data_IF_569732570146
#
_entry.id   IF_569732570146
#
_cell.length_a   1.000
_cell.length_b   1.000
_cell.length_c   1.000
_cell.angle_alpha   90.00
_cell.angle_beta   90.00
_cell.angle_gamma   90.00
#
_symmetry.space_group_name_H-M   'P 1'
#
loop_
_entity.id
_entity.type
_entity.pdbx_description
1 polymer ?
#
# COMPACT_ATOMS: atom_id res chain seq x y z
N UNK A 1 -13.07 -12.44 -2.00
CA UNK A 1 -13.65 -11.20 -1.37
C UNK A 1 -14.10 -10.20 -2.62
N UNK A 2 -14.09 -10.42 -3.66
CA UNK A 2 -14.94 -9.63 -5.16
C UNK A 2 -15.13 -8.30 -4.94
N UNK A 3 -13.49 -7.82 -4.47
CA UNK A 3 -12.80 -6.61 -4.86
C UNK A 3 -12.06 -5.87 -6.08
N UNK A 4 -12.07 -5.28 -6.53
CA UNK A 4 -11.62 -4.84 -8.00
C UNK A 4 -10.13 -4.47 -8.07
N UNK A 5 -9.60 -4.24 -9.13
CA UNK A 5 -7.78 -3.99 -9.00
C UNK A 5 -7.70 -2.88 -8.33
N UNK A 6 -8.73 -1.85 -8.80
CA UNK A 6 -8.63 -0.43 -7.79
C UNK A 6 -8.62 -0.85 -6.03
N UNK A 7 -9.65 -1.22 -5.27
CA UNK A 7 -9.53 -1.64 -4.32
C UNK A 7 -8.35 -2.27 -3.74
N UNK A 8 -7.60 -3.32 -5.14
CA UNK A 8 -6.64 -4.28 -4.03
C UNK A 8 -5.48 -3.00 -3.75
N UNK A 9 -5.03 -2.01 -5.25
CA UNK A 9 -4.22 -1.37 -4.75
C UNK A 9 -4.46 -0.11 -3.88
N UNK A 10 -5.31 0.44 -3.65
CA UNK A 10 -5.86 1.28 -2.41
C UNK A 10 -5.83 0.44 -1.32
N UNK A 11 -6.18 -0.65 -1.20
CA UNK A 11 -6.20 -1.48 0.31
C UNK A 11 -4.52 -2.04 1.02
N UNK A 12 -3.53 -1.87 -0.28
CA UNK A 12 -2.22 -2.31 0.03
C UNK A 12 -1.52 -1.10 0.34
N UNK A 13 -1.81 -0.18 0.37
CA UNK A 13 -1.70 1.74 1.19
C UNK A 13 -1.74 1.22 2.18
N UNK A 14 -2.78 0.36 2.73
CA UNK A 14 -2.69 0.29 4.18
C UNK A 14 -1.11 0.15 5.35
N UNK A 15 -0.06 -0.50 4.14
CA UNK A 15 1.19 -0.63 4.30
C UNK A 15 2.10 0.52 4.65
N UNK A 16 1.37 1.71 4.84
CA UNK A 16 1.79 3.28 5.40
C UNK A 16 1.95 3.38 6.36
N UNK A 17 1.09 2.62 7.32
CA UNK A 17 0.95 2.22 8.96
C UNK A 17 1.45 1.19 9.25
N UNK A 18 2.39 1.03 10.47
CA UNK A 18 3.07 -0.58 11.10
C UNK A 18 4.14 -0.86 10.76
N UNK A 19 4.48 -1.98 10.31
CA UNK A 19 5.65 -2.74 10.22
C UNK A 19 5.65 -4.28 10.53
N UNK A 20 6.37 -4.77 9.10
CA UNK A 20 6.56 -6.13 9.54
C UNK A 20 7.17 -6.36 11.06
N UNK A 21 7.24 -7.68 11.40
CA UNK A 21 8.70 -8.62 12.81
C UNK A 21 8.71 -9.64 12.64
N UNK A 22 9.88 -10.01 12.60
CA UNK A 22 10.60 -11.39 11.89
C UNK A 22 9.87 -12.35 12.53
N UNK A 23 9.57 -12.27 13.76
CA UNK A 23 9.11 -13.53 14.92
C UNK A 23 7.47 -13.43 14.22
N UNK A 24 6.99 -13.41 13.31
CA UNK A 24 5.34 -13.04 13.17
C UNK A 24 5.51 -13.54 11.62
N UNK A 25 5.88 -12.69 10.45
CA UNK A 25 5.91 -12.89 9.36
C UNK A 25 7.47 -13.50 8.38
N UNK A 26 8.54 -13.30 9.44
CA UNK A 26 9.79 -13.38 8.90
C UNK A 26 10.28 -12.59 8.03
N UNK A 27 9.50 -11.46 7.96
CA UNK A 27 9.98 -10.23 7.52
C UNK A 27 10.17 -8.96 8.23
N UNK A 28 11.26 -7.81 8.02
CA UNK A 28 11.69 -6.76 9.19
C UNK A 28 11.41 -5.69 8.79
N UNK A 29 10.84 -4.61 9.08
CA UNK A 29 10.78 -3.67 8.96
C UNK A 29 9.66 -2.38 8.54
N UNK A 30 9.18 -0.86 8.75
CA UNK A 30 8.03 -0.32 7.95
C UNK A 30 8.81 0.10 6.43
N UNK A 31 7.29 0.17 6.31
CA UNK A 31 7.35 0.47 4.42
C UNK A 31 7.69 1.96 4.65
N UNK A 32 7.45 2.85 5.61
CA UNK A 32 7.62 3.84 5.56
C UNK A 32 8.40 5.15 6.48
N UNK A 33 8.83 5.97 6.53
CA UNK A 33 9.81 6.69 7.68
C UNK A 33 8.82 6.77 9.04
N UNK A 34 7.81 7.26 8.63
CA UNK A 34 6.47 7.77 9.34
C UNK A 34 5.66 6.73 9.78
N UNK A 35 5.78 5.48 10.38
CA UNK A 35 4.65 4.10 10.42
C UNK A 35 3.52 4.63 11.23
N UNK A 36 3.52 5.51 11.85
CA UNK A 36 2.08 5.68 12.69
C UNK A 36 1.61 7.35 11.98
N UNK A 37 1.44 7.48 10.52
CA UNK A 37 0.98 8.39 10.14
C UNK A 37 0.58 7.50 8.87
N UNK A 38 -0.88 8.03 8.63
CA UNK A 38 -1.70 7.94 7.60
C UNK A 38 -1.85 8.52 6.63
N UNK A 39 -0.75 8.61 5.77
CA UNK A 39 -0.71 8.88 4.46
C UNK A 39 -0.79 8.21 3.32
N UNK A 40 0.02 9.11 1.75
CA UNK A 40 0.21 8.38 0.67
C UNK A 40 1.85 7.76 0.59
N UNK A 41 2.52 7.80 1.49
CA UNK A 41 3.93 8.01 1.44
C UNK A 41 4.34 6.45 1.48
N UNK A 42 3.44 5.23 1.71
CA UNK A 42 3.30 3.79 0.98
C UNK A 42 3.70 4.13 -0.72
N UNK A 43 2.96 4.57 -1.47
CA UNK A 43 3.26 4.55 -2.49
C UNK A 43 4.13 5.39 -3.09
N UNK A 44 5.17 6.60 -2.29
CA UNK A 44 5.90 7.05 -2.57
C UNK A 44 6.90 6.95 -2.65
N UNK A 45 7.30 5.75 -1.11
CA UNK A 45 8.48 4.84 -1.21
C UNK A 45 8.68 4.06 -2.26
N UNK A 46 7.58 2.80 -2.65
CA UNK A 46 7.37 2.43 -3.53
C UNK A 46 8.00 2.67 -5.21
N UNK A 47 7.46 3.87 -5.21
CA UNK A 47 8.06 4.13 -6.78
C UNK A 47 9.18 4.58 -6.74
N UNK A 48 10.06 5.13 -5.42
CA UNK A 48 11.52 5.26 -5.62
C UNK A 48 12.52 3.77 -5.56
N UNK A 49 11.75 3.07 -5.21
CA UNK A 49 12.80 1.72 -5.10
C UNK A 49 13.13 1.27 -3.65
N UNK A 50 13.80 0.71 -3.63
CA UNK A 50 14.07 0.54 -2.35
C UNK A 50 15.60 0.65 -1.39
N UNK A 51 15.07 1.24 -0.11
CA UNK A 51 15.87 2.14 0.84
C UNK A 51 16.49 1.29 1.83
N UNK A 52 17.64 1.60 2.60
CA UNK A 52 17.98 0.87 3.71
C UNK A 52 17.47 1.65 4.66
N UNK A 53 16.87 0.31 5.54
CA UNK A 53 15.78 0.72 6.96
C UNK A 53 14.19 0.27 6.15
N UNK A 54 14.01 0.76 4.85
CA UNK A 54 12.49 0.42 4.99
C UNK A 54 12.36 -0.83 4.10
N UNK A 55 11.05 -1.31 4.29
CA UNK A 55 10.64 -2.66 3.77
C UNK A 55 9.68 -2.63 2.43
N UNK A 56 9.85 -3.34 1.37
CA UNK A 56 8.99 -3.66 0.35
C UNK A 56 8.72 -5.10 0.11
N UNK A 57 7.74 -5.98 0.56
CA UNK A 57 7.70 -7.03 0.39
C UNK A 57 7.28 -7.96 -1.28
N UNK A 58 7.50 -9.07 -1.77
CA UNK A 58 7.39 -9.02 -3.22
C UNK A 58 5.91 -8.69 -3.48
N UNK A 59 4.81 -8.66 -2.22
CA UNK A 59 3.80 -8.48 -3.21
C UNK A 59 3.36 -6.67 -3.24
N UNK A 60 4.16 -5.95 -2.83
CA UNK A 60 4.19 -4.32 -2.96
C UNK A 60 4.97 -4.51 -4.02
N UNK A 61 5.58 -5.21 -4.55
CA UNK A 61 6.47 -4.69 -6.02
C UNK A 61 5.81 -5.15 -7.04
N UNK A 62 5.08 -6.19 -6.89
CA UNK A 62 3.61 -6.53 -7.69
C UNK A 62 2.85 -5.42 -8.76
N UNK A 63 2.98 -4.56 -7.88
CA UNK A 63 2.27 -3.27 -8.14
C UNK A 63 2.62 -2.45 -9.04
N UNK A 64 4.19 -2.57 -8.86
CA UNK A 64 4.87 -1.81 -9.63
C UNK A 64 5.14 -2.56 -11.50
N UNK A 65 4.75 -4.06 -11.34
CA UNK A 65 4.92 -4.85 -13.33
C UNK A 65 3.68 -4.87 -13.62
N UNK A 66 2.65 -4.99 -12.59
CA UNK A 66 1.39 -4.82 -13.71
C UNK A 66 1.21 -3.99 -14.04
N UNK A 67 0.60 -4.16 -15.19
CA UNK A 67 -0.23 -3.07 -16.12
C UNK A 67 -1.26 -2.74 -15.87
N UNK A 68 -2.10 -3.06 -14.92
CA UNK A 68 -3.18 -2.50 -14.11
C UNK A 68 -3.27 -1.72 -13.25
N UNK A 69 -2.08 -2.48 -11.86
CA UNK A 69 -1.88 -2.12 -10.71
C UNK A 69 -0.98 -0.81 -10.68
N UNK A 70 -0.36 -0.59 -11.92
CA UNK A 70 1.02 0.58 -12.01
C UNK A 70 0.32 1.87 -11.86
N UNK A 71 -0.62 2.10 -12.57
CA UNK A 71 -1.02 3.41 -13.17
C UNK A 71 -2.01 4.01 -11.76
N UNK A 72 -2.13 2.78 -10.98
CA UNK A 72 -3.13 3.53 -9.98
C UNK A 72 -1.94 3.49 -8.61
N UNK A 73 -0.90 3.25 -8.86
CA UNK A 73 0.28 3.37 -7.55
C UNK A 73 0.26 4.65 -8.23
N UNK A 74 0.78 4.89 -9.50
CA UNK A 74 1.38 6.66 -9.73
C UNK A 74 0.31 7.36 -9.42
N UNK A 75 -1.21 7.04 -9.54
CA UNK A 75 -2.11 7.83 -9.26
C UNK A 75 -1.79 8.27 -7.51
N UNK A 76 -2.15 7.11 -6.61
CA UNK A 76 -1.54 7.09 -5.44
C UNK A 76 -0.40 7.79 -5.06
N UNK A 77 0.63 7.91 -5.85
CA UNK A 77 1.27 8.66 -5.37
C UNK A 77 1.57 10.12 -5.34
N UNK A 78 0.76 10.21 -6.57
CA UNK A 78 0.85 11.63 -6.88
C UNK A 78 0.00 12.84 -6.38
N UNK A 79 -1.35 11.83 -5.97
CA UNK A 79 -2.57 12.50 -5.49
C UNK A 79 -3.25 11.54 -4.08
N UNK A 80 -2.81 12.56 -2.86
CA UNK A 80 -3.02 11.38 -1.39
C UNK A 80 -4.39 11.58 -1.36
N UNK A 81 -5.75 12.50 -1.66
CA UNK A 81 -7.06 13.21 -1.66
C UNK A 81 -7.42 11.85 -2.63
N UNK A 82 -7.13 11.30 -3.66
CA UNK A 82 -7.77 10.58 -4.48
C UNK A 82 -6.97 9.28 -3.96
N UNK A 83 -6.18 8.92 -3.11
CA UNK A 83 -5.53 7.43 -2.69
C UNK A 83 -6.90 7.91 -1.43
N UNK A 84 -7.24 8.56 -0.46
CA UNK A 84 -7.88 8.18 0.54
C UNK A 84 -9.66 8.56 0.44
N UNK A 85 -10.06 9.15 -0.75
CA UNK A 85 -11.13 8.38 -1.40
C UNK A 85 -11.31 7.27 -1.56
N UNK A 86 -10.08 6.49 -2.60
CA UNK A 86 -10.65 4.77 -2.85
C UNK A 86 -9.96 4.11 -1.94
N UNK A 87 -9.56 4.27 -0.85
CA UNK A 87 -9.03 3.53 0.51
C UNK A 87 -10.38 3.47 0.93
N UNK A 88 -11.16 4.56 1.28
CA UNK A 88 -12.55 4.71 2.60
C UNK A 88 -13.61 3.82 1.78
N UNK A 89 -13.63 4.03 0.26
CA UNK A 89 -14.51 2.98 -0.45
C UNK A 89 -13.82 1.44 -0.18
N UNK A 90 -12.56 1.68 -0.57
CA UNK A 90 -12.17 -0.38 -0.58
C UNK A 90 -12.01 -0.50 1.46
N UNK A 91 -11.98 -0.16 2.31
CA UNK A 91 -11.60 -0.38 3.18
C UNK A 91 -13.32 -0.66 3.32
N UNK A 92 -14.41 0.18 3.36
CA UNK A 92 -15.75 -0.16 3.57
C UNK A 92 -16.12 -1.68 3.27
N UNK A 93 -16.36 -1.63 1.52
CA UNK A 93 -16.33 -2.23 1.18
C UNK A 93 -15.71 -3.72 1.91
N UNK A 94 -14.74 -4.05 2.16
CA UNK A 94 -13.87 -5.03 3.21
C UNK A 94 -14.26 -5.57 4.20
N UNK A 95 -14.90 -4.27 5.11
CA UNK A 95 -15.37 -4.53 6.50
C UNK A 95 -16.66 -5.09 6.61
N UNK A 96 -17.50 -4.80 5.11
CA UNK A 96 -18.87 -5.41 5.63
C UNK A 96 -18.89 -6.24 4.21
N UNK A 97 -17.76 -7.51 3.99
CA UNK A 97 -17.48 -8.15 3.28
C UNK A 97 -18.69 -9.86 4.61
N UNK A 98 -20.25 -9.86 3.85
CA UNK A 98 -20.83 -10.86 4.47
C UNK A 98 -21.16 -11.32 5.91
#
# INVERSE_FOLDING_TARGET
MGLSDQDIVALSGGHSLGRCHKERSGFEGPWTTNPLIFDNSYFKELLTGEKDGLLQLPTDKVLLSDPVFRPLADKYAADEDAFFADYTEAHLKLSELG
#
